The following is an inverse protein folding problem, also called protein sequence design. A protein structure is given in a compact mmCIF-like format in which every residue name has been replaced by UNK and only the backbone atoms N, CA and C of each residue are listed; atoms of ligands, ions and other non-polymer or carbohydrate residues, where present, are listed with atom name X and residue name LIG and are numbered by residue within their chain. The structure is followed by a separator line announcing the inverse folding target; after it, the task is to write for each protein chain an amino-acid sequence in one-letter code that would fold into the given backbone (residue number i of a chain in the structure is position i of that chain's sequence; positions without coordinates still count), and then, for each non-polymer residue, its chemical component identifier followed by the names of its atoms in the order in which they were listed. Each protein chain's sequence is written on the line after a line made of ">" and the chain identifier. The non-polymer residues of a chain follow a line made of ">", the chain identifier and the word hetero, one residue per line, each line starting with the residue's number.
data_IF_564635029255
#
_entry.id   IF_564635029255
#
_cell.length_a   1.000
_cell.length_b   1.000
_cell.length_c   1.000
_cell.angle_alpha   90.00
_cell.angle_beta   90.00
_cell.angle_gamma   90.00
#
_symmetry.space_group_name_H-M   'P 1'
#
loop_
_entity.id
_entity.type
_entity.pdbx_description
1 polymer ?
#
# COMPACT_ATOMS: atom_id res chain seq x y z
N UNK A 1 11.19 -22.68 49.33
CA UNK A 1 10.81 -22.79 48.20
C UNK A 1 10.06 -21.35 47.47
N UNK A 2 11.27 -21.19 47.01
CA UNK A 2 10.69 -19.50 46.75
C UNK A 2 11.75 -18.91 45.10
N UNK A 3 11.63 -19.78 44.50
CA UNK A 3 13.05 -19.67 42.97
C UNK A 3 12.26 -19.86 41.51
N UNK A 4 10.77 -20.89 42.14
CA UNK A 4 10.30 -21.29 40.51
C UNK A 4 9.56 -19.98 40.24
N UNK A 5 8.81 -19.38 41.07
CA UNK A 5 7.65 -17.53 40.10
C UNK A 5 8.92 -17.16 39.36
N UNK A 6 9.99 -16.82 40.09
CA UNK A 6 10.53 -15.65 39.09
C UNK A 6 11.41 -15.84 37.91
N UNK A 7 10.95 -17.51 37.53
CA UNK A 7 12.04 -17.63 35.58
C UNK A 7 10.53 -17.85 34.77
N UNK A 8 9.15 -18.18 35.36
CA UNK A 8 8.77 -18.45 34.59
C UNK A 8 7.90 -16.38 33.76
N UNK A 9 8.28 -15.19 34.91
CA UNK A 9 7.45 -14.31 34.77
C UNK A 9 8.67 -13.79 33.63
N UNK A 10 10.13 -14.00 33.83
CA UNK A 10 11.30 -13.76 32.78
C UNK A 10 11.15 -14.10 31.10
N UNK A 11 10.42 -15.41 31.39
CA UNK A 11 10.54 -16.17 30.12
C UNK A 11 9.67 -15.99 29.20
N UNK A 12 8.26 -15.53 30.07
CA UNK A 12 6.55 -14.30 28.99
C UNK A 12 7.45 -12.79 28.65
N UNK A 13 8.01 -12.41 29.59
CA UNK A 13 8.58 -11.24 29.32
C UNK A 13 9.61 -10.92 27.93
N UNK A 14 10.63 -12.08 28.08
CA UNK A 14 11.30 -12.65 27.01
C UNK A 14 10.43 -12.46 25.59
N UNK A 15 9.74 -14.06 25.85
CA UNK A 15 9.08 -14.45 24.71
C UNK A 15 7.94 -12.52 24.04
N UNK A 16 7.37 -12.16 24.70
CA UNK A 16 6.21 -11.20 24.71
C UNK A 16 7.00 -10.01 23.73
N UNK A 17 8.51 -9.53 24.47
CA UNK A 17 9.73 -8.67 23.59
C UNK A 17 10.04 -9.07 22.25
N UNK A 18 10.28 -10.67 22.50
CA UNK A 18 10.93 -11.13 20.69
C UNK A 18 9.17 -11.39 20.10
N UNK A 19 8.34 -11.46 20.42
CA UNK A 19 6.89 -11.37 19.48
C UNK A 19 6.76 -9.81 19.46
N UNK A 20 6.81 -8.66 20.02
CA UNK A 20 6.89 -7.34 19.81
C UNK A 20 8.08 -6.95 18.38
N UNK A 21 9.14 -7.69 18.76
CA UNK A 21 10.32 -6.94 17.88
C UNK A 21 9.81 -8.21 16.40
N UNK A 22 9.55 -8.95 16.41
CA UNK A 22 8.98 -9.87 15.14
C UNK A 22 7.73 -9.34 14.41
N UNK A 23 6.80 -8.97 15.40
CA UNK A 23 5.71 -7.66 14.78
C UNK A 23 6.16 -6.09 14.45
N UNK A 24 7.27 -5.58 14.64
CA UNK A 24 8.08 -4.68 14.56
C UNK A 24 8.63 -4.58 12.99
N UNK A 25 9.37 -5.74 12.87
CA UNK A 25 10.08 -5.84 12.44
C UNK A 25 9.11 -6.27 10.65
N UNK A 26 7.89 -7.02 10.51
CA UNK A 26 7.11 -7.22 9.74
C UNK A 26 6.37 -6.03 9.57
N UNK A 27 6.14 -4.97 10.35
CA UNK A 27 5.60 -3.35 9.63
C UNK A 27 6.87 -2.87 8.94
N UNK A 28 7.81 -2.89 9.84
CA UNK A 28 8.50 -2.24 8.79
C UNK A 28 9.17 -2.95 7.32
N UNK A 29 9.20 -4.18 6.92
CA UNK A 29 8.94 -5.13 5.60
C UNK A 29 8.25 -4.88 4.73
N UNK A 30 6.74 -4.54 5.59
CA UNK A 30 5.55 -4.58 4.87
C UNK A 30 5.28 -2.77 4.42
N UNK A 31 5.92 -1.91 5.46
CA UNK A 31 6.33 -0.23 4.99
C UNK A 31 7.78 -0.33 4.06
N UNK A 32 8.43 -1.50 3.69
CA UNK A 32 9.87 -1.67 2.75
C UNK A 32 9.23 -1.57 1.52
N UNK A 33 7.79 -1.91 1.14
CA UNK A 33 8.07 -1.93 -0.61
C UNK A 33 6.79 -0.75 -0.91
N UNK A 34 6.75 -0.12 -2.28
CA UNK A 34 5.81 0.87 -2.77
C UNK A 34 5.14 0.53 -3.45
N UNK A 35 4.06 0.54 -4.00
CA UNK A 35 4.03 0.32 -5.93
C UNK A 35 2.65 1.50 -6.10
N UNK A 36 3.18 2.25 -6.98
CA UNK A 36 2.24 3.37 -7.71
C UNK A 36 2.26 2.84 -9.10
N UNK A 37 0.70 2.76 -9.04
CA UNK A 37 0.61 2.45 -11.07
C UNK A 37 -0.69 3.72 -11.07
N UNK A 38 -0.39 4.15 -12.12
CA UNK A 38 -1.12 5.47 -12.82
C UNK A 38 -1.85 5.09 -14.23
N UNK A 39 -3.24 5.04 -14.55
CA UNK A 39 -4.14 4.38 -15.52
C UNK A 39 -4.52 5.86 -15.87
N UNK A 40 -4.91 5.73 -17.34
CA UNK A 40 -5.76 7.16 -17.39
C UNK A 40 -6.27 6.00 -19.44
N UNK A 41 -7.67 6.36 -19.35
CA UNK A 41 -8.75 5.59 -20.28
C UNK A 41 -10.08 5.34 -19.93
N UNK A 42 -10.78 4.87 -20.52
CA UNK A 42 -12.65 4.92 -20.49
C UNK A 42 -12.70 3.55 -19.91
N UNK A 43 -13.76 3.55 -18.39
CA UNK A 43 -13.81 2.46 -17.74
C UNK A 43 -15.54 2.79 -18.18
N UNK A 44 -16.49 1.91 -18.61
CA UNK A 44 -17.93 1.55 -18.87
C UNK A 44 -18.45 0.57 -17.92
N UNK A 45 -19.37 0.98 -17.17
CA UNK A 45 -20.26 -0.23 -16.23
C UNK A 45 -21.52 0.14 -16.01
N UNK A 46 -22.42 -0.64 -15.62
CA UNK A 46 -23.66 -0.98 -15.62
C UNK A 46 -24.07 0.00 -13.85
N UNK A 47 -25.02 0.55 -14.15
CA UNK A 47 -25.37 0.92 -12.36
C UNK A 47 -25.94 -0.26 -11.60
N UNK A 48 -26.41 -0.90 -12.01
CA UNK A 48 -26.58 -2.40 -11.81
C UNK A 48 -25.88 -3.09 -10.52
N UNK A 49 -24.67 -3.11 -11.43
CA UNK A 49 -23.36 -3.50 -11.27
C UNK A 49 -22.73 -2.70 -10.08
N UNK A 50 -22.68 -1.59 -9.77
CA UNK A 50 -22.67 -0.54 -8.72
C UNK A 50 -22.97 -0.51 -7.28
N UNK A 51 -24.55 -0.10 -7.51
CA UNK A 51 -25.61 -0.05 -6.32
C UNK A 51 -26.11 -1.36 -6.37
N UNK A 52 -25.90 -2.28 -5.56
CA UNK A 52 -27.30 -2.92 -5.28
C UNK A 52 -27.89 -2.38 -4.37
N UNK A 53 -29.59 -2.70 -3.96
CA UNK A 53 -30.89 -2.28 -4.26
C UNK A 53 -31.10 -1.70 -2.35
N UNK A 54 -30.17 -1.28 -1.21
CA UNK A 54 -30.51 -0.35 -0.43
C UNK A 54 -29.34 0.19 0.26
N UNK A 55 -28.85 0.29 -0.37
CA UNK A 55 -27.66 1.52 0.39
C UNK A 55 -26.80 2.47 -1.16
N UNK A 56 -27.18 3.87 -0.92
CA UNK A 56 -26.57 4.77 -1.89
C UNK A 56 -24.96 4.78 -1.28
N UNK A 57 -24.10 3.97 -1.66
CA UNK A 57 -23.07 3.45 -1.20
C UNK A 57 -22.15 3.05 -2.51
N UNK A 58 -21.57 3.65 -3.22
CA UNK A 58 -20.57 3.24 -4.93
C UNK A 58 -19.67 2.31 -4.21
N UNK A 59 -19.72 1.53 -3.79
CA UNK A 59 -18.84 0.02 -3.65
C UNK A 59 -17.36 0.28 -4.56
N UNK A 60 -16.46 0.90 -4.66
CA UNK A 60 -15.44 1.28 -5.54
C UNK A 60 -14.91 -0.30 -5.65
N UNK A 61 -14.59 -0.96 -4.47
CA UNK A 61 -13.74 -2.30 -4.47
C UNK A 61 -14.61 -3.15 -5.18
N UNK A 62 -15.65 -3.19 -4.98
CA UNK A 62 -16.48 -4.19 -6.15
C UNK A 62 -16.53 -3.84 -7.73
N UNK A 63 -16.18 -2.65 -7.92
CA UNK A 63 -15.98 -2.28 -9.27
C UNK A 63 -15.06 -2.72 -9.41
N UNK A 64 -13.89 -2.28 -8.89
CA UNK A 64 -12.47 -2.56 -9.41
C UNK A 64 -12.03 -4.49 -9.80
N UNK A 65 -12.81 -4.86 -8.96
CA UNK A 65 -12.86 -6.45 -8.32
C UNK A 65 -13.80 -6.90 -10.11
N UNK A 66 -15.14 -6.27 -10.43
CA UNK A 66 -15.80 -6.98 -11.32
C UNK A 66 -14.97 -6.54 -12.63
N UNK A 67 -14.13 -5.92 -12.63
CA UNK A 67 -13.02 -5.07 -13.78
C UNK A 67 -12.26 -6.30 -14.32
N UNK A 68 -11.62 -7.27 -13.30
CA UNK A 68 -10.88 -8.60 -13.64
C UNK A 68 -11.38 -9.59 -14.78
N UNK A 69 -12.42 -9.57 -14.36
CA UNK A 69 -13.55 -10.71 -15.09
C UNK A 69 -14.71 -10.64 -16.36
N UNK A 70 -14.88 -9.21 -16.73
CA UNK A 70 -16.10 -9.17 -17.83
C UNK A 70 -15.47 -7.77 -18.83
N UNK A 71 -15.04 -6.96 -18.26
CA UNK A 71 -14.86 -5.66 -18.83
C UNK A 71 -13.61 -5.82 -20.16
N UNK A 72 -13.98 -5.34 -21.17
CA UNK A 72 -13.03 -4.53 -22.34
C UNK A 72 -12.61 -2.66 -21.86
N UNK A 73 -11.93 -2.89 -21.23
CA UNK A 73 -11.35 -1.78 -20.73
C UNK A 73 -10.32 -1.43 -21.04
N UNK A 74 -9.98 -0.02 -22.04
CA UNK A 74 -9.36 0.16 -22.61
C UNK A 74 -8.29 1.14 -22.00
N UNK A 75 -7.45 0.78 -20.73
CA UNK A 75 -6.70 1.25 -19.99
C UNK A 75 -5.22 1.53 -20.62
N UNK A 76 -4.80 2.98 -20.69
CA UNK A 76 -3.37 3.09 -20.83
C UNK A 76 -2.35 3.27 -19.67
N UNK A 77 -1.72 2.76 -19.56
CA UNK A 77 -0.66 3.19 -18.43
C UNK A 77 -0.17 3.93 -18.46
N UNK A 78 0.01 5.06 -18.01
CA UNK A 78 0.57 6.18 -17.51
C UNK A 78 2.08 5.71 -17.34
N UNK A 79 2.31 5.60 -16.03
CA UNK A 79 3.14 5.56 -15.34
C UNK A 79 2.94 4.14 -14.19
N UNK A 80 4.35 3.81 -14.06
CA UNK A 80 4.39 2.44 -12.74
C UNK A 80 5.58 2.90 -12.24
N UNK A 81 5.55 2.83 -10.62
CA UNK A 81 6.72 2.88 -10.66
C UNK A 81 6.70 1.72 -8.90
N UNK A 82 7.83 1.03 -9.04
CA UNK A 82 7.92 -0.14 -7.78
C UNK A 82 9.24 0.48 -7.29
N UNK A 83 9.11 0.87 -5.78
CA UNK A 83 9.92 1.04 -4.56
C UNK A 83 10.30 0.26 -4.03
N UNK A 84 11.64 -0.41 -3.98
CA UNK A 84 11.81 -1.25 -2.83
C UNK A 84 13.08 -1.08 -1.70
N UNK A 85 13.01 -1.34 -0.57
CA UNK A 85 14.07 -1.04 0.34
C UNK A 85 15.54 -0.73 -0.06
N UNK A 86 15.80 -1.70 -0.91
CA UNK A 86 17.46 -1.95 -1.16
C UNK A 86 17.73 -1.04 -2.55
N UNK A 87 16.70 0.28 -2.02
CA UNK A 87 16.93 1.34 -3.29
C UNK A 87 16.47 0.96 -4.52
N UNK A 88 16.18 -0.43 -4.80
CA UNK A 88 15.83 -0.58 -6.65
C UNK A 88 14.70 -0.10 -6.78
N UNK A 89 14.68 1.28 -7.41
CA UNK A 89 13.35 2.09 -8.31
C UNK A 89 13.00 1.62 -9.59
N UNK A 90 12.18 0.68 -9.71
CA UNK A 90 12.06 0.77 -11.13
C UNK A 90 10.70 1.71 -11.77
N UNK A 91 10.93 2.51 -12.47
CA UNK A 91 10.03 3.61 -12.91
C UNK A 91 9.31 3.52 -14.64
N UNK A 92 8.39 2.89 -14.89
CA UNK A 92 8.20 2.72 -16.18
C UNK A 92 6.99 4.04 -16.72
N UNK A 93 7.49 4.75 -17.85
CA UNK A 93 6.43 5.90 -17.94
C UNK A 93 6.25 5.40 -19.17
N UNK A 94 5.00 6.14 -19.74
CA UNK A 94 4.49 6.52 -21.05
C UNK A 94 5.53 7.18 -22.21
N UNK A 95 5.67 7.21 -23.27
CA UNK A 95 7.07 7.40 -23.99
C UNK A 95 6.15 9.00 -24.62
N UNK A 96 4.87 8.82 -25.14
CA UNK A 96 4.32 9.85 -25.20
C UNK A 96 3.32 10.43 -25.22
N UNK A 97 3.84 10.84 -24.00
CA UNK A 97 2.77 12.13 -22.76
C UNK A 97 1.86 13.08 -23.65
N UNK A 98 0.64 12.76 -23.34
CA UNK A 98 -0.36 14.18 -24.12
C UNK A 98 -0.37 14.98 -22.92
N UNK A 99 -0.51 16.28 -22.77
CA UNK A 99 -0.89 17.01 -21.86
C UNK A 99 -1.18 16.75 -20.84
N UNK A 100 -2.92 16.27 -21.00
CA UNK A 100 -3.45 15.17 -19.89
C UNK A 100 -2.49 14.14 -18.92
N UNK A 101 -1.57 13.78 -19.79
CA UNK A 101 -0.83 12.38 -18.93
C UNK A 101 0.44 12.68 -18.37
N UNK A 102 0.75 14.20 -18.43
CA UNK A 102 1.69 14.84 -17.84
C UNK A 102 1.20 14.97 -16.47
N UNK A 103 -0.14 15.35 -16.22
CA UNK A 103 -0.84 16.09 -15.12
C UNK A 103 -0.96 14.79 -14.28
N UNK A 104 -1.67 14.13 -14.72
CA UNK A 104 -1.40 12.63 -14.17
C UNK A 104 0.19 11.81 -14.25
N UNK A 105 0.94 12.28 -14.75
CA UNK A 105 2.13 11.81 -14.13
C UNK A 105 2.76 12.77 -12.58
N UNK A 106 2.47 14.02 -13.12
CA UNK A 106 2.96 15.03 -11.90
C UNK A 106 2.19 14.59 -10.73
N UNK A 107 0.89 14.11 -10.45
CA UNK A 107 0.19 13.48 -9.62
C UNK A 107 0.74 12.29 -9.45
N UNK A 108 0.68 11.60 -9.89
CA UNK A 108 2.15 9.96 -9.65
C UNK A 108 3.26 10.33 -8.88
N UNK A 109 3.82 11.39 -9.32
CA UNK A 109 4.98 11.49 -8.47
C UNK A 109 4.60 12.36 -6.93
N UNK A 110 3.28 13.16 -6.70
CA UNK A 110 3.27 13.82 -5.90
C UNK A 110 2.81 12.38 -4.89
N UNK A 111 1.95 11.51 -5.44
CA UNK A 111 1.88 10.55 -4.60
C UNK A 111 3.20 9.34 -4.32
N UNK A 112 3.98 9.06 -5.06
CA UNK A 112 5.36 8.99 -4.38
C UNK A 112 6.14 9.34 -3.33
N UNK A 113 5.90 10.44 -3.41
CA UNK A 113 6.29 11.33 -2.10
C UNK A 113 5.94 11.50 -0.99
N UNK A 114 4.34 11.77 -1.02
CA UNK A 114 3.49 11.46 -0.10
C UNK A 114 3.82 10.14 0.72
N UNK A 115 4.13 9.56 0.11
CA UNK A 115 3.89 8.12 0.11
C UNK A 115 5.07 7.93 0.77
N UNK A 116 5.86 7.91 0.16
CA UNK A 116 7.54 7.97 1.10
C UNK A 116 7.55 8.49 2.13
N UNK A 117 7.35 10.00 2.78
CA UNK A 117 7.10 10.15 3.77
C UNK A 117 6.26 9.88 4.84
N UNK A 118 5.25 9.20 4.10
CA UNK A 118 4.24 8.54 5.33
C UNK A 118 4.53 6.63 5.45
N UNK A 119 5.60 6.57 4.88
CA UNK A 119 6.55 5.64 5.25
C UNK A 119 7.57 5.70 5.98
N UNK A 120 8.43 7.04 5.67
CA UNK A 120 9.15 7.22 7.37
C UNK A 120 8.84 7.95 8.12
N UNK A 121 7.87 8.06 8.28
CA UNK A 121 6.86 8.82 9.55
C UNK A 121 6.62 7.28 10.39
N UNK A 122 6.00 6.43 9.68
CA UNK A 122 5.83 5.08 10.34
C UNK A 122 7.24 4.64 10.76
N UNK A 123 8.08 4.55 10.28
CA UNK A 123 9.32 3.74 10.53
C UNK A 123 9.69 4.22 11.56
N UNK A 124 9.87 5.92 11.40
CA UNK A 124 10.53 6.29 12.79
C UNK A 124 9.50 6.35 14.41
N UNK A 125 8.15 6.42 14.11
CA UNK A 125 7.43 6.57 15.45
C UNK A 125 7.53 4.89 15.68
N UNK A 126 7.83 3.63 14.79
CA UNK A 126 8.19 2.17 15.73
C UNK A 126 9.49 2.35 15.48
N UNK A 127 10.59 2.86 15.08
CA UNK A 127 11.64 3.18 15.87
C UNK A 127 12.12 3.57 17.30
N UNK A 128 11.29 4.80 17.28
CA UNK A 128 10.74 5.60 18.70
C UNK A 128 10.25 4.88 19.92
N UNK A 129 8.98 3.93 19.23
CA UNK A 129 8.69 2.96 20.32
C UNK A 129 9.16 2.17 20.88
N UNK A 130 10.73 1.44 19.74
CA UNK A 130 11.83 0.38 20.46
C UNK A 130 12.79 0.95 21.24
N UNK A 131 13.14 2.07 21.29
CA UNK A 131 13.93 3.33 22.32
C UNK A 131 13.49 3.27 23.48
#
# INVERSE_FOLDING_TARGET
>A
MATQTNNEGKEKLKGGFVNLLKKIGGVIEDAASLEVTTFTGNFEYKISDVVKNDVNKVRIENVLKSLTVHNQSNLNLVAYTNVKIDSDVSTIVKSDLSPADEELLKLHKDMLSSSKEARESVIKLVMDLVR
#
